data_IF_301133158933
#
_entry.id   IF_301133158933
#
_cell.length_a   1.000
_cell.length_b   1.000
_cell.length_c   1.000
_cell.angle_alpha   90.00
_cell.angle_beta   90.00
_cell.angle_gamma   90.00
#
_symmetry.space_group_name_H-M   'P 1'
#
loop_
_entity.id
_entity.type
_entity.pdbx_description
1 polymer ?
#
# COMPACT_ATOMS: atom_id res chain seq x y z
N UNK A 1 -27.01 -14.44 -18.10
CA UNK A 1 -26.07 -13.57 -19.41
C UNK A 1 -25.09 -14.14 -19.25
N UNK A 2 -24.12 -14.09 -20.18
CA UNK A 2 -22.72 -14.28 -20.58
C UNK A 2 -21.49 -13.06 -20.53
N UNK A 3 -21.26 -12.78 -19.94
CA UNK A 3 -20.39 -11.70 -19.74
C UNK A 3 -18.97 -11.97 -20.56
N UNK A 4 -18.42 -11.50 -21.43
CA UNK A 4 -17.06 -11.85 -22.65
C UNK A 4 -16.39 -10.41 -22.47
N UNK A 5 -15.23 -10.90 -21.88
CA UNK A 5 -14.08 -9.68 -21.88
C UNK A 5 -13.31 -10.01 -23.10
N UNK A 6 -12.26 -9.64 -23.82
CA UNK A 6 -11.56 -10.08 -24.83
C UNK A 6 -10.48 -8.92 -24.67
N UNK A 7 -9.05 -9.27 -24.53
CA UNK A 7 -8.36 -8.39 -24.65
C UNK A 7 -6.90 -8.82 -25.60
N UNK A 8 -6.50 -8.26 -26.69
CA UNK A 8 -5.57 -8.55 -27.52
C UNK A 8 -3.88 -7.34 -27.78
N UNK A 9 -3.41 -8.33 -27.19
CA UNK A 9 -2.12 -7.39 -27.31
C UNK A 9 -1.07 -7.14 -28.33
N UNK A 10 -0.06 -6.91 -28.33
CA UNK A 10 0.53 -6.70 -29.37
C UNK A 10 2.05 -5.89 -28.68
N UNK A 11 2.94 -6.93 -28.93
CA UNK A 11 4.37 -5.82 -27.81
C UNK A 11 5.52 -6.15 -29.23
N UNK A 12 6.71 -5.22 -28.67
CA UNK A 12 7.85 -5.41 -29.28
C UNK A 12 8.84 -5.18 -28.50
N UNK A 13 9.97 -5.48 -28.37
CA UNK A 13 11.19 -4.88 -27.44
C UNK A 13 12.54 -5.01 -28.47
N UNK A 14 13.34 -4.37 -28.36
CA UNK A 14 14.87 -4.08 -28.94
C UNK A 14 15.73 -3.83 -27.30
N UNK A 15 17.19 -4.21 -27.73
CA UNK A 15 18.19 -4.04 -26.81
C UNK A 15 19.41 -4.15 -27.60
N UNK A 16 20.09 -2.80 -27.68
CA UNK A 16 21.68 -2.25 -28.11
C UNK A 16 22.08 -2.26 -27.08
N UNK A 17 23.21 -3.39 -27.40
CA UNK A 17 24.69 -3.12 -26.35
C UNK A 17 25.60 -2.74 -26.90
N UNK A 18 26.52 -1.51 -26.30
CA UNK A 18 27.62 -1.23 -27.11
C UNK A 18 28.58 -1.51 -26.42
N UNK A 19 29.89 -2.23 -26.65
CA UNK A 19 30.88 -2.55 -26.31
C UNK A 19 30.70 -3.12 -24.68
N UNK A 20 29.99 -3.90 -24.43
CA UNK A 20 29.50 -4.03 -23.18
C UNK A 20 29.47 -3.10 -22.24
N UNK A 21 29.32 -1.71 -22.29
CA UNK A 21 29.72 -1.05 -21.09
C UNK A 21 28.07 -0.30 -21.63
N UNK A 22 27.63 -0.06 -22.17
CA UNK A 22 26.39 1.01 -22.74
C UNK A 22 24.99 0.32 -23.12
N UNK A 23 23.67 0.00 -22.69
CA UNK A 23 23.21 -0.50 -22.95
C UNK A 23 21.79 0.45 -23.39
N UNK A 24 21.02 -0.08 -24.09
CA UNK A 24 19.71 0.83 -25.05
C UNK A 24 18.25 -0.14 -24.82
N UNK A 25 17.77 -0.23 -24.31
CA UNK A 25 16.74 -1.12 -23.70
C UNK A 25 15.20 -0.09 -24.62
N UNK A 26 14.18 -0.42 -25.44
CA UNK A 26 13.66 0.06 -25.65
C UNK A 26 12.14 -1.29 -25.95
N UNK A 27 11.03 -0.93 -25.40
CA UNK A 27 9.58 -1.12 -25.78
C UNK A 27 8.63 -0.86 -25.79
N UNK A 28 7.91 -1.73 -27.05
CA UNK A 28 6.51 -0.97 -27.24
C UNK A 28 5.26 -1.97 -27.20
N UNK A 29 4.28 -1.54 -26.59
CA UNK A 29 2.81 -2.51 -26.19
C UNK A 29 1.42 -2.00 -26.62
N UNK A 30 0.79 -2.79 -27.52
CA UNK A 30 -0.46 -1.74 -28.19
C UNK A 30 -1.30 -3.20 -27.60
N UNK A 31 -2.36 -2.55 -26.57
CA UNK A 31 -3.41 -3.74 -25.97
C UNK A 31 -4.89 -2.79 -26.37
N UNK A 32 -5.45 -4.17 -26.94
CA UNK A 32 -6.83 -3.76 -27.95
C UNK A 32 -7.78 -4.26 -26.45
N UNK A 33 -8.54 -3.39 -25.49
CA UNK A 33 -9.87 -4.46 -24.46
C UNK A 33 -11.00 -3.70 -25.40
N UNK A 34 -11.74 -4.89 -25.00
CA UNK A 34 -13.27 -4.83 -25.39
C UNK A 34 -14.17 -4.13 -24.32
N UNK A 35 -13.75 -3.51 -23.04
CA UNK A 35 -14.15 -2.53 -21.91
C UNK A 35 -14.42 -0.93 -22.70
N UNK A 36 -13.08 -0.71 -23.20
CA UNK A 36 -12.66 0.59 -24.08
C UNK A 36 -13.34 0.66 -25.27
N UNK A 37 -14.55 0.10 -25.49
CA UNK A 37 -14.77 0.56 -27.00
C UNK A 37 -15.72 1.50 -26.86
N UNK A 38 -15.26 2.62 -27.87
CA UNK A 38 -15.78 3.91 -27.66
C UNK A 38 -16.67 3.74 -29.24
N UNK A 39 -17.77 4.42 -29.58
CA UNK A 39 -18.04 4.47 -30.99
C UNK A 39 -18.20 3.21 -32.00
N UNK A 40 -17.83 2.36 -31.47
CA UNK A 40 -17.60 1.06 -32.10
C UNK A 40 -16.53 0.82 -32.50
N UNK A 41 -15.63 1.29 -32.33
CA UNK A 41 -13.87 1.36 -32.37
C UNK A 41 -13.53 0.88 -31.42
N UNK A 42 -12.30 0.20 -31.33
CA UNK A 42 -11.50 0.16 -30.15
C UNK A 42 -10.42 0.37 -30.34
N UNK A 43 -10.12 0.90 -29.79
CA UNK A 43 -8.45 2.22 -30.30
C UNK A 43 -7.14 1.11 -29.44
N UNK A 44 -6.26 1.12 -29.88
CA UNK A 44 -5.08 0.72 -29.40
C UNK A 44 -4.01 1.87 -28.53
N UNK A 45 -4.32 0.94 -27.45
CA UNK A 45 -3.79 1.51 -26.12
C UNK A 45 -1.81 1.40 -26.28
N UNK A 46 -1.11 2.04 -26.57
CA UNK A 46 0.31 1.99 -26.67
C UNK A 46 0.83 2.73 -25.08
N UNK A 47 1.83 1.74 -24.91
CA UNK A 47 3.01 2.01 -23.82
C UNK A 47 4.10 1.85 -24.07
N UNK A 48 4.91 2.34 -24.01
CA UNK A 48 6.33 2.79 -24.56
C UNK A 48 7.26 2.60 -23.15
N UNK A 49 8.64 1.70 -23.09
CA UNK A 49 9.14 2.13 -22.24
C UNK A 49 10.75 2.18 -23.18
N UNK A 50 11.19 3.03 -22.29
CA UNK A 50 13.12 3.25 -22.62
C UNK A 50 13.44 2.96 -21.66
N UNK A 51 14.43 2.52 -21.43
CA UNK A 51 15.94 2.06 -20.04
C UNK A 51 17.38 2.49 -21.06
N UNK A 52 18.14 2.95 -20.17
CA UNK A 52 19.59 3.48 -20.50
C UNK A 52 20.47 3.13 -19.69
N UNK A 53 21.26 1.88 -19.70
CA UNK A 53 22.23 1.48 -18.71
C UNK A 53 23.54 1.72 -19.20
N UNK A 54 24.87 2.14 -18.38
CA UNK A 54 26.07 2.17 -19.01
C UNK A 54 27.12 1.71 -17.30
N UNK A 55 27.81 0.94 -17.85
CA UNK A 55 28.59 0.36 -16.88
C UNK A 55 29.97 1.17 -16.66
N UNK A 56 30.29 1.75 -15.48
CA UNK A 56 31.03 3.36 -15.90
C UNK A 56 32.07 2.16 -15.57
N UNK A 57 32.82 1.37 -14.90
CA UNK A 57 33.43 0.54 -14.42
C UNK A 57 34.11 0.01 -15.72
N UNK A 58 33.51 -0.27 -16.88
CA UNK A 58 34.14 -0.65 -18.66
C UNK A 58 34.44 0.59 -19.24
N UNK A 59 33.94 1.94 -18.46
CA UNK A 59 34.43 2.76 -19.61
C UNK A 59 35.42 3.90 -19.08
N UNK A 60 35.76 3.30 -17.96
CA UNK A 60 37.13 4.28 -16.91
C UNK A 60 37.74 3.68 -16.17
N UNK A 61 39.01 4.07 -15.75
CA UNK A 61 39.58 3.86 -15.13
C UNK A 61 39.53 4.22 -13.26
N UNK A 62 38.31 3.42 -12.48
CA UNK A 62 37.94 3.64 -11.33
C UNK A 62 38.72 3.54 -10.00
N UNK A 63 38.88 3.90 -8.52
CA UNK A 63 39.75 3.01 -7.59
C UNK A 63 39.89 2.01 -7.49
N UNK A 64 41.16 0.96 -7.05
CA UNK A 64 41.07 -0.44 -6.66
C UNK A 64 40.13 -0.78 -6.26
N UNK A 65 39.32 -0.10 -4.96
CA UNK A 65 38.46 -0.19 -4.01
C UNK A 65 36.67 -0.68 -4.40
N UNK A 66 36.69 -0.12 -6.53
CA UNK A 66 35.33 0.15 -6.62
C UNK A 66 35.47 -1.12 -8.04
N UNK A 67 35.06 -2.44 -7.06
CA UNK A 67 35.26 -3.25 -8.61
C UNK A 67 34.00 -3.41 -8.97
N UNK A 68 33.12 -2.59 -9.29
CA UNK A 68 31.69 -2.26 -9.80
C UNK A 68 31.26 -1.28 -10.02
N UNK A 69 30.50 -0.85 -11.28
CA UNK A 69 29.26 0.71 -11.13
C UNK A 69 29.09 0.72 -11.95
N UNK A 70 27.46 0.72 -11.80
CA UNK A 70 26.75 0.57 -12.96
C UNK A 70 25.73 1.71 -12.78
N UNK A 71 25.34 2.44 -13.49
CA UNK A 71 24.08 3.55 -13.30
C UNK A 71 23.02 3.04 -14.67
N UNK A 72 22.05 3.13 -14.11
CA UNK A 72 20.39 3.18 -14.84
C UNK A 72 19.44 4.10 -14.65
N UNK A 73 19.02 4.54 -15.39
CA UNK A 73 17.87 4.82 -15.72
C UNK A 73 16.58 4.59 -16.69
N UNK A 74 15.84 4.90 -16.68
CA UNK A 74 14.22 4.71 -17.20
C UNK A 74 12.93 5.14 -17.20
N UNK A 75 12.59 5.53 -18.49
CA UNK A 75 11.03 5.78 -18.24
C UNK A 75 9.89 4.63 -18.97
N UNK A 76 9.02 4.38 -18.11
CA UNK A 76 8.20 3.09 -18.24
C UNK A 76 6.65 3.76 -18.62
N UNK A 77 5.64 3.87 -19.68
CA UNK A 77 4.22 3.87 -19.29
C UNK A 77 3.68 2.49 -19.05
N UNK A 78 3.16 2.65 -18.45
CA UNK A 78 1.83 1.10 -18.60
C UNK A 78 0.09 1.81 -17.99
N UNK A 79 -0.59 0.71 -18.83
CA UNK A 79 -1.84 1.20 -19.10
C UNK A 79 -2.61 0.05 -18.17
N UNK A 80 -3.71 0.19 -17.20
CA UNK A 80 -4.82 -0.88 -17.12
C UNK A 80 -5.62 -1.17 -17.68
N UNK A 81 -5.94 -1.40 -18.41
CA UNK A 81 -7.32 -1.66 -18.56
C UNK A 81 -8.81 -1.58 -17.31
N UNK A 82 -9.67 -0.99 -17.87
CA UNK A 82 -10.62 -0.50 -17.09
C UNK A 82 -11.54 -2.34 -16.40
N UNK A 83 -11.23 -2.70 -15.52
CA UNK A 83 -11.65 -3.85 -14.87
C UNK A 83 -13.22 -4.43 -14.90
N UNK A 84 -13.51 -3.31 -14.66
CA UNK A 84 -15.18 -3.03 -14.07
C UNK A 84 -16.01 -3.21 -15.37
N UNK A 85 -16.92 -4.39 -15.46
CA UNK A 85 -17.69 -4.52 -16.17
C UNK A 85 -19.25 -3.24 -15.79
N UNK A 86 -19.98 -3.37 -16.55
CA UNK A 86 -21.28 -2.63 -16.82
C UNK A 86 -20.58 -1.17 -17.02
N UNK A 87 -20.02 -0.68 -17.18
CA UNK A 87 -19.32 1.04 -16.91
C UNK A 87 -19.94 1.51 -18.16
N UNK A 88 -19.76 0.62 -19.53
CA UNK A 88 -20.63 1.09 -20.79
C UNK A 88 -21.67 1.57 -21.06
N UNK A 89 -22.05 3.07 -21.66
CA UNK A 89 -23.64 3.47 -21.26
C UNK A 89 -23.90 2.61 -22.40
N UNK A 90 -25.65 1.24 -21.62
CA UNK A 90 -25.92 0.47 -21.82
C UNK A 90 -27.14 0.49 -20.90
N UNK A 91 -28.66 0.77 -21.41
CA UNK A 91 -29.81 -0.02 -20.69
C UNK A 91 -29.54 -1.23 -20.76
N UNK A 92 -28.65 -1.95 -19.47
CA UNK A 92 -28.79 -3.05 -18.78
C UNK A 92 -30.15 -3.07 -18.15
N UNK A 93 -31.31 -3.77 -18.26
CA UNK A 93 -32.49 -4.35 -17.70
C UNK A 93 -31.94 -5.59 -17.31
N UNK A 94 -31.93 -5.95 -15.97
CA UNK A 94 -32.00 -6.84 -15.20
C UNK A 94 -33.27 -7.41 -15.35
N UNK A 95 -34.18 -8.43 -16.47
CA UNK A 95 -34.98 -8.81 -15.91
C UNK A 95 -35.17 -10.08 -14.84
N UNK A 96 -35.40 -9.50 -13.42
CA UNK A 96 -36.21 -10.57 -12.33
C UNK A 96 -36.85 -11.24 -12.60
N UNK A 97 -36.72 -12.25 -12.24
CA UNK A 97 -38.10 -13.42 -12.14
C UNK A 97 -39.40 -12.51 -11.32
N UNK A 98 -40.15 -12.15 -12.06
CA UNK A 98 -42.08 -11.49 -11.68
C UNK A 98 -41.91 -10.55 -11.85
N UNK A 99 -40.94 -9.79 -13.12
CA UNK A 99 -41.74 -8.74 -14.08
C UNK A 99 -41.01 -7.49 -13.90
N UNK A 100 -40.51 -7.18 -12.89
CA UNK A 100 -39.76 -5.69 -11.84
C UNK A 100 -38.62 -5.66 -12.60
N UNK A 101 -38.81 -4.46 -12.97
CA UNK A 101 -37.32 -4.02 -13.72
C UNK A 101 -36.65 -3.10 -12.74
N UNK A 102 -35.44 -3.39 -12.58
CA UNK A 102 -34.66 -2.89 -11.54
C UNK A 102 -33.66 -1.91 -11.93
N UNK A 103 -33.61 -0.25 -11.69
CA UNK A 103 -32.72 0.35 -12.50
C UNK A 103 -31.54 0.18 -12.46
N UNK A 104 -30.90 0.42 -13.74
CA UNK A 104 -29.24 1.18 -12.93
C UNK A 104 -29.48 1.55 -11.86
N UNK A 105 -28.34 0.96 -11.09
CA UNK A 105 -27.84 2.23 -9.38
C UNK A 105 -26.65 2.89 -9.57
N UNK A 106 -26.05 2.42 -10.67
CA UNK A 106 -24.78 3.62 -10.89
C UNK A 106 -25.40 4.35 -11.89
N UNK A 107 -24.90 5.18 -12.17
CA UNK A 107 -25.36 6.52 -13.40
C UNK A 107 -23.61 6.00 -14.08
N UNK A 108 -24.24 5.95 -15.68
CA UNK A 108 -22.95 5.44 -16.82
C UNK A 108 -22.37 6.44 -17.23
N UNK A 109 -21.06 6.25 -16.90
CA UNK A 109 -20.21 7.01 -17.43
C UNK A 109 -19.96 6.70 -19.19
N UNK A 110 -19.57 8.25 -20.05
CA UNK A 110 -20.26 7.76 -21.20
C UNK A 110 -18.02 8.02 -21.96
N UNK A 111 -17.37 8.30 -21.36
CA UNK A 111 -16.11 8.20 -21.89
C UNK A 111 -14.73 7.71 -21.04
N UNK A 112 -15.20 6.97 -20.91
CA UNK A 112 -13.59 6.06 -20.25
C UNK A 112 -12.40 5.91 -20.55
N UNK A 113 -11.01 6.54 -20.07
CA UNK A 113 -10.13 6.51 -20.55
C UNK A 113 -9.67 5.22 -19.45
N UNK A 114 -8.15 4.64 -20.38
CA UNK A 114 -7.75 4.02 -19.86
C UNK A 114 -6.86 4.23 -18.38
N UNK A 115 -6.35 3.94 -17.49
CA UNK A 115 -5.54 4.30 -16.14
C UNK A 115 -4.22 3.90 -16.97
N UNK A 116 -3.23 5.32 -16.88
CA UNK A 116 -1.75 5.00 -17.32
C UNK A 116 -0.85 6.17 -16.24
N UNK A 117 -0.34 4.82 -15.95
CA UNK A 117 0.86 4.88 -15.21
C UNK A 117 2.29 5.40 -15.66
N UNK A 118 2.80 6.62 -15.74
CA UNK A 118 4.08 6.94 -16.24
C UNK A 118 5.26 6.95 -14.62
N UNK A 119 6.08 6.51 -15.06
CA UNK A 119 7.08 5.93 -14.04
C UNK A 119 8.28 6.72 -14.78
N UNK A 120 9.36 6.83 -13.92
CA UNK A 120 10.65 8.02 -14.10
C UNK A 120 11.42 6.68 -13.01
N UNK A 121 12.59 6.13 -13.21
CA UNK A 121 13.35 5.56 -12.69
C UNK A 121 15.21 5.97 -12.78
N UNK A 122 15.89 6.09 -11.79
CA UNK A 122 17.45 6.39 -11.34
C UNK A 122 17.86 5.21 -10.38
N UNK A 123 18.73 4.68 -11.23
CA UNK A 123 19.58 3.63 -10.03
C UNK A 123 20.97 3.63 -10.09
N UNK A 124 21.64 2.75 -8.95
CA UNK A 124 22.63 2.77 -9.07
C UNK A 124 22.83 1.44 -8.76
N UNK A 125 24.42 0.47 -8.80
CA UNK A 125 24.95 -0.52 -8.73
C UNK A 125 25.92 -0.50 -8.13
N UNK A 126 26.22 -0.49 -7.34
CA UNK A 126 28.36 -0.74 -7.12
C UNK A 126 28.57 -1.56 -6.41
N UNK A 127 29.42 -2.39 -6.29
CA UNK A 127 30.44 -3.40 -5.36
C UNK A 127 31.68 -3.31 -5.24
N UNK A 128 32.23 -3.01 -4.17
CA UNK A 128 33.63 -2.71 -3.47
C UNK A 128 34.59 -4.10 -3.00
N UNK A 129 35.50 -3.33 -2.77
CA UNK A 129 36.63 -4.79 -2.09
C UNK A 129 35.83 -5.99 -2.10
N UNK A 130 36.51 -5.71 -4.30
CA UNK A 130 36.58 -7.48 -4.75
C UNK A 130 34.71 -7.97 -4.66
N UNK A 131 33.70 -7.42 -4.29
CA UNK A 131 32.26 -8.05 -4.44
C UNK A 131 31.88 -8.12 -2.90
N UNK A 132 32.62 -7.90 -1.78
CA UNK A 132 32.27 -8.17 -0.78
C UNK A 132 31.55 -7.39 -0.20
N UNK A 133 31.73 -5.83 -0.73
CA UNK A 133 30.72 -5.28 0.02
C UNK A 133 29.42 -4.62 -1.48
N UNK A 134 28.34 -4.64 -1.35
CA UNK A 134 27.40 -4.38 -2.44
C UNK A 134 26.43 -3.34 -2.00
N UNK A 135 26.12 -2.30 -3.37
CA UNK A 135 25.11 -1.64 -2.61
C UNK A 135 24.09 -1.42 -4.15
N UNK A 136 22.70 -1.61 -4.11
CA UNK A 136 22.23 -1.23 -5.16
C UNK A 136 20.60 0.18 -4.71
N UNK A 137 20.60 1.17 -4.92
CA UNK A 137 19.74 2.11 -4.63
C UNK A 137 19.02 2.15 -6.13
N UNK A 138 17.66 2.64 -5.66
CA UNK A 138 17.05 3.32 -6.79
C UNK A 138 16.07 4.42 -6.08
N UNK A 139 16.17 5.40 -6.96
CA UNK A 139 14.90 6.22 -6.44
C UNK A 139 14.19 5.97 -8.03
N UNK A 140 12.37 6.42 -7.65
CA UNK A 140 11.56 6.54 -8.42
C UNK A 140 10.67 7.31 -8.26
N UNK A 141 10.02 7.68 -9.37
CA UNK A 141 9.16 8.40 -8.84
C UNK A 141 7.38 8.00 -10.09
N UNK A 142 6.49 7.56 -9.94
CA UNK A 142 5.32 6.92 -10.67
C UNK A 142 4.04 8.05 -10.52
N UNK A 143 3.63 8.45 -11.73
CA UNK A 143 2.26 9.21 -11.64
C UNK A 143 0.87 7.96 -12.18
N UNK A 144 0.07 8.28 -11.49
CA UNK A 144 -1.08 7.16 -12.14
C UNK A 144 -1.86 7.99 -12.46
N UNK A 145 -2.82 8.12 -13.64
CA UNK A 145 -3.66 9.13 -14.42
C UNK A 145 -4.87 8.36 -14.40
N UNK A 146 -6.32 9.15 -14.65
CA UNK A 146 -7.59 8.59 -15.26
C UNK A 146 -8.04 7.44 -13.94
N UNK A 147 -7.24 6.96 -13.14
CA UNK A 147 -7.84 6.05 -11.74
C UNK A 147 -9.33 6.25 -11.68
N UNK A 148 -10.24 5.48 -11.69
CA UNK A 148 -11.69 4.91 -12.12
C UNK A 148 -12.11 4.51 -10.45
N UNK A 149 -12.49 5.89 -10.02
CA UNK A 149 -13.42 5.14 -8.34
C UNK A 149 -15.05 5.44 -8.90
N UNK A 150 -15.59 4.56 -8.34
CA UNK A 150 -17.09 4.64 -7.80
C UNK A 150 -17.31 5.46 -6.88
N UNK A 151 -17.62 7.06 -6.81
CA UNK A 151 -18.45 7.96 -5.76
C UNK A 151 -19.42 7.63 -5.50
N UNK A 152 -20.05 8.18 -4.50
CA UNK A 152 -21.44 8.35 -3.87
C UNK A 152 -22.20 9.24 -4.21
N UNK A 153 -23.61 8.89 -4.86
CA UNK A 153 -24.19 10.49 -5.71
C UNK A 153 -25.89 10.32 -4.53
N UNK A 154 -26.21 11.36 -4.41
CA UNK A 154 -27.13 11.88 -3.66
C UNK A 154 -28.59 10.64 -4.16
N UNK A 155 -29.34 9.60 -3.63
CA UNK A 155 -30.41 9.39 -4.14
C UNK A 155 -31.60 9.80 -4.77
N UNK A 156 -31.48 11.15 -4.38
CA UNK A 156 -33.00 11.87 -5.21
C UNK A 156 -32.40 12.08 -6.53
N UNK A 157 -31.33 11.67 -6.86
CA UNK A 157 -30.94 11.56 -8.14
C UNK A 157 -31.26 9.91 -8.61
N UNK A 158 -31.87 9.44 -8.17
CA UNK A 158 -31.94 8.35 -8.58
C UNK A 158 -30.83 6.79 -8.66
N UNK A 159 -30.12 7.19 -8.79
CA UNK A 159 -28.74 6.37 -8.32
C UNK A 159 -28.30 6.44 -7.05
N UNK A 160 -27.39 5.38 -6.96
CA UNK A 160 -26.61 5.57 -5.46
C UNK A 160 -24.80 5.72 -5.95
N UNK A 161 -24.52 5.94 -7.11
CA UNK A 161 -23.21 5.97 -7.21
C UNK A 161 -23.00 6.26 -8.50
N UNK A 162 -21.71 7.04 -8.77
CA UNK A 162 -21.21 7.80 -10.13
C UNK A 162 -19.80 7.23 -10.31
N UNK A 163 -19.21 6.73 -11.49
CA UNK A 163 -17.99 6.84 -11.41
C UNK A 163 -17.35 8.17 -11.80
N UNK A 164 -15.96 8.09 -11.68
CA UNK A 164 -15.30 9.32 -11.71
C UNK A 164 -13.63 9.09 -11.89
N UNK A 165 -13.15 9.20 -12.73
CA UNK A 165 -11.88 9.15 -12.98
C UNK A 165 -10.81 10.09 -12.11
N UNK A 166 -10.45 9.99 -11.73
CA UNK A 166 -9.14 10.83 -10.61
C UNK A 166 -8.07 11.70 -11.39
N UNK A 167 -7.69 12.63 -11.51
CA UNK A 167 -6.46 13.29 -12.56
C UNK A 167 -5.34 12.78 -11.95
N UNK A 168 -4.46 12.84 -11.22
CA UNK A 168 -3.24 12.90 -11.04
C UNK A 168 -3.03 11.62 -9.14
N UNK A 169 -2.17 10.63 -9.14
CA UNK A 169 -2.18 9.99 -7.85
C UNK A 169 -0.84 9.65 -7.91
N UNK A 170 0.27 10.54 -7.28
CA UNK A 170 1.68 10.19 -7.46
C UNK A 170 2.64 9.52 -6.10
N UNK A 171 2.99 8.65 -6.60
CA UNK A 171 4.58 7.87 -5.94
C UNK A 171 5.82 7.85 -6.24
N UNK A 172 6.18 8.57 -5.33
CA UNK A 172 7.94 8.55 -4.91
C UNK A 172 8.47 7.88 -3.63
N UNK A 173 9.67 7.59 -4.34
CA UNK A 173 10.34 6.77 -3.31
C UNK A 173 11.72 6.33 -3.53
N UNK A 174 12.42 5.61 -2.35
CA UNK A 174 13.63 5.22 -2.85
C UNK A 174 13.70 3.96 -2.14
N UNK A 175 14.53 3.16 -2.94
CA UNK A 175 14.75 1.72 -2.65
C UNK A 175 16.35 1.73 -2.42
N UNK A 176 16.48 0.94 -0.68
CA UNK A 176 18.23 0.48 -1.44
C UNK A 176 18.51 -0.33 -0.41
N UNK A 177 19.34 -1.64 -1.22
CA UNK A 177 20.07 -2.42 -0.69
C UNK A 177 21.81 -2.35 -0.34
N UNK A 178 21.89 -3.11 0.96
CA UNK A 178 23.56 -2.85 1.59
C UNK A 178 23.78 -4.62 2.27
N UNK A 179 24.54 -4.73 1.10
CA UNK A 179 25.45 -6.31 1.17
C UNK A 179 26.61 -6.34 1.42
N UNK A 180 26.99 -7.26 2.59
CA UNK A 180 28.28 -7.97 2.93
C UNK A 180 28.30 -8.79 3.00
N UNK A 181 29.47 -9.88 2.16
CA UNK A 181 29.89 -10.95 1.86
C UNK A 181 31.40 -11.22 2.32
N UNK A 182 31.63 -12.24 3.48
CA UNK A 182 33.05 -12.50 3.45
C UNK A 182 32.78 -14.21 3.75
N UNK A 183 34.09 -14.62 3.86
CA UNK A 183 34.36 -15.94 4.26
C UNK A 183 35.37 -16.17 5.71
N UNK A 184 35.39 -16.38 6.39
CA UNK A 184 36.20 -16.01 7.82
C UNK A 184 36.59 -17.68 8.32
N UNK A 185 37.84 -18.39 7.54
CA UNK A 185 38.22 -19.45 7.86
C UNK A 185 37.22 -20.68 7.07
N UNK A 186 36.07 -21.36 8.12
CA UNK A 186 35.17 -22.13 7.51
C UNK A 186 34.07 -21.88 7.54
N UNK A 187 33.65 -20.52 7.81
CA UNK A 187 32.59 -19.88 7.96
C UNK A 187 32.30 -18.93 6.58
N UNK A 188 31.02 -19.01 6.45
CA UNK A 188 30.70 -18.25 5.49
C UNK A 188 29.80 -17.30 6.10
N UNK A 189 29.48 -15.88 5.79
CA UNK A 189 28.62 -14.72 6.64
C UNK A 189 28.18 -13.98 5.35
N UNK A 190 27.45 -13.59 4.98
CA UNK A 190 26.16 -12.81 4.14
C UNK A 190 25.36 -12.06 5.52
N UNK A 191 25.17 -10.76 5.35
CA UNK A 191 24.23 -9.87 5.73
C UNK A 191 23.93 -9.03 4.38
N UNK A 192 22.47 -8.74 4.82
CA UNK A 192 21.66 -7.83 3.76
C UNK A 192 20.99 -7.29 4.72
N UNK A 193 21.26 -5.86 3.93
CA UNK A 193 20.08 -4.74 4.74
C UNK A 193 19.36 -3.92 4.09
N UNK A 194 18.20 -3.84 3.63
CA UNK A 194 17.04 -3.33 2.76
C UNK A 194 16.06 -1.98 3.70
N UNK A 195 16.33 -1.03 2.98
CA UNK A 195 15.20 -0.07 3.15
C UNK A 195 15.09 0.33 2.09
N UNK A 196 13.31 0.79 2.27
CA UNK A 196 12.39 1.50 1.10
C UNK A 196 11.54 2.31 2.06
N UNK A 197 11.55 3.32 1.27
CA UNK A 197 10.25 4.53 2.01
C UNK A 197 9.67 4.60 0.47
N UNK A 198 8.71 5.08 0.80
CA UNK A 198 7.63 5.58 -0.11
C UNK A 198 6.36 6.66 0.19
N UNK A 199 6.54 7.31 -0.68
CA UNK A 199 5.64 8.92 -0.44
C UNK A 199 4.51 8.41 -1.41
N UNK A 200 3.17 8.79 -0.92
CA UNK A 200 1.53 8.49 -2.49
C UNK A 200 1.51 9.77 -1.49
N UNK A 201 0.82 10.55 -2.89
CA UNK A 201 -0.02 11.52 -2.79
C UNK A 201 -1.00 11.71 -4.26
N UNK A 202 -1.88 12.25 -3.77
CA UNK A 202 -3.17 12.49 -4.45
C UNK A 202 -2.70 14.14 -4.82
N UNK A 203 -2.00 14.13 -6.57
CA UNK A 203 -1.59 15.35 -6.48
C UNK A 203 -2.91 16.39 -7.07
N UNK A 204 -3.79 16.16 -7.56
CA UNK A 204 -4.80 16.36 -8.04
C UNK A 204 -5.84 15.76 -8.51
N UNK A 205 -6.97 15.55 -8.28
CA UNK A 205 -8.49 14.63 -8.52
C UNK A 205 -9.06 14.64 -9.66
N UNK A 206 -10.37 15.66 -9.73
CA UNK A 206 -11.05 15.83 -11.00
C UNK A 206 -11.42 17.42 -10.89
N UNK A 207 -10.90 18.30 -12.17
CA UNK A 207 -10.89 19.44 -12.32
C UNK A 207 -11.44 19.94 -13.86
N UNK A 208 -12.54 20.37 -13.65
CA UNK A 208 -13.11 21.27 -15.10
C UNK A 208 -14.03 19.89 -15.72
N UNK A 209 -14.47 18.92 -14.61
CA UNK A 209 -15.52 18.43 -15.30
C UNK A 209 -16.44 18.19 -15.45
N UNK A 210 -16.47 18.09 -16.96
CA UNK A 210 -18.16 18.47 -17.44
C UNK A 210 -19.42 17.39 -17.00
N UNK A 211 -20.07 18.39 -15.75
CA UNK A 211 -21.38 17.13 -15.41
C UNK A 211 -22.33 17.08 -17.19
N UNK A 212 -22.64 15.53 -17.53
CA UNK A 212 -22.89 15.12 -18.47
C UNK A 212 -24.78 15.40 -18.37
N UNK A 213 -25.01 15.90 -17.21
CA UNK A 213 -26.59 16.33 -17.35
C UNK A 213 -26.91 17.38 -17.60
N UNK A 214 -25.96 18.80 -16.95
CA UNK A 214 -26.68 19.81 -17.00
C UNK A 214 -25.12 20.90 -17.77
N UNK A 215 -24.06 20.02 -17.75
CA UNK A 215 -23.48 20.68 -18.95
C UNK A 215 -22.24 21.60 -17.86
N UNK A 216 -22.85 21.80 -16.39
CA UNK A 216 -21.94 22.55 -15.32
C UNK A 216 -20.15 21.88 -15.12
N UNK A 217 -19.19 22.61 -15.35
CA UNK A 217 -18.49 22.15 -14.41
C UNK A 217 -18.26 22.15 -13.47
N UNK A 218 -17.65 21.04 -13.20
CA UNK A 218 -17.43 20.58 -11.16
C UNK A 218 -16.35 19.89 -11.34
N UNK A 219 -15.62 20.83 -9.73
CA UNK A 219 -14.40 20.67 -9.25
C UNK A 219 -14.48 19.62 -8.16
N UNK A 220 -13.76 18.35 -8.41
CA UNK A 220 -14.00 17.41 -7.05
C UNK A 220 -12.53 17.15 -6.26
N UNK A 221 -12.53 17.78 -5.33
CA UNK A 221 -10.95 17.54 -4.53
C UNK A 221 -11.44 16.58 -3.12
N UNK A 222 -12.40 16.50 -3.21
CA UNK A 222 -12.79 15.31 -2.02
C UNK A 222 -13.65 14.13 -2.25
N UNK A 223 -13.22 12.54 -1.89
CA UNK A 223 -13.92 11.84 -2.43
C UNK A 223 -14.27 10.53 -1.81
N UNK A 224 -15.75 10.11 -1.50
CA UNK A 224 -16.06 9.05 -0.86
C UNK A 224 -16.14 7.70 -1.25
N UNK A 225 -15.42 6.83 -1.65
CA UNK A 225 -15.15 5.33 -1.90
C UNK A 225 -16.46 4.53 -1.13
N UNK A 226 -17.18 3.84 -2.25
CA UNK A 226 -18.59 3.45 -1.86
C UNK A 226 -17.95 2.32 -1.34
N UNK A 227 -17.09 1.44 -2.60
CA UNK A 227 -16.79 -0.05 -2.67
C UNK A 227 -16.06 -0.47 -1.31
N UNK A 228 -15.16 0.63 -0.80
CA UNK A 228 -14.21 0.23 0.09
C UNK A 228 -14.54 1.02 1.46
N UNK A 229 -16.09 0.65 2.19
CA UNK A 229 -16.30 0.94 3.04
C UNK A 229 -16.16 2.35 3.63
N UNK A 230 -16.04 3.27 3.13
CA UNK A 230 -16.55 4.76 3.11
C UNK A 230 -15.25 5.16 3.23
N UNK A 231 -14.10 4.72 2.63
CA UNK A 231 -12.67 5.42 2.33
C UNK A 231 -12.76 6.81 2.10
N UNK A 232 -12.40 8.05 3.15
CA UNK A 232 -12.23 9.19 2.23
C UNK A 232 -11.22 9.46 2.01
N UNK A 233 -11.07 9.59 0.38
CA UNK A 233 -9.95 10.33 0.10
C UNK A 233 -10.38 12.04 -0.34
N UNK A 234 -8.92 12.71 -0.12
CA UNK A 234 -9.26 14.38 -0.47
C UNK A 234 -7.50 14.61 -1.34
N UNK A 235 -7.69 16.00 -2.32
CA UNK A 235 -6.52 15.93 -2.75
C UNK A 235 -5.66 16.63 -1.55
N UNK A 236 -4.35 16.64 -1.99
CA UNK A 236 -3.18 17.14 -1.59
C UNK A 236 -2.51 15.85 -0.53
N UNK A 237 -3.34 15.06 -0.07
CA UNK A 237 -2.93 13.70 0.96
C UNK A 237 -3.15 12.60 0.50
N UNK A 238 -2.37 11.72 1.13
CA UNK A 238 -2.23 9.79 0.63
C UNK A 238 -3.68 9.32 0.56
N UNK A 239 -3.44 8.41 -0.48
CA UNK A 239 -4.83 7.42 -0.49
C UNK A 239 -4.60 6.42 0.26
N UNK A 240 -3.95 5.91 1.07
CA UNK A 240 -3.71 5.61 2.65
C UNK A 240 -3.67 6.94 3.96
N UNK A 241 -4.22 7.20 3.93
CA UNK A 241 -5.13 8.66 4.81
C UNK A 241 -6.14 8.33 5.54
N UNK A 242 -6.02 7.82 6.52
CA UNK A 242 -6.88 7.27 7.11
C UNK A 242 -7.94 8.50 8.09
N UNK A 243 -9.55 8.91 7.98
CA UNK A 243 -10.19 9.59 8.30
C UNK A 243 -11.27 9.49 8.81
N UNK A 244 -11.58 10.16 9.86
CA UNK A 244 -12.82 9.31 10.74
C UNK A 244 -14.06 11.12 10.90
N UNK A 245 -14.96 10.71 11.38
CA UNK A 245 -16.02 11.73 12.17
C UNK A 245 -15.85 11.13 13.38
N UNK A 246 -16.26 12.46 14.23
CA UNK A 246 -16.32 12.46 16.04
C UNK A 246 -15.52 12.24 17.14
N UNK A 247 -15.47 13.10 17.94
CA UNK A 247 -14.70 13.50 18.69
C UNK A 247 -16.13 14.09 19.89
N UNK A 248 -15.35 14.33 21.11
CA UNK A 248 -16.04 14.12 22.42
C UNK A 248 -16.11 15.86 22.48
N UNK A 249 -16.82 16.65 21.97
CA UNK A 249 -17.46 17.52 22.60
C UNK A 249 -17.51 18.23 24.45
N UNK A 250 -16.61 19.59 23.94
CA UNK A 250 -16.21 20.02 24.83
C UNK A 250 -17.05 21.90 25.26
N UNK A 251 -17.42 21.53 26.87
CA UNK A 251 -18.17 22.93 26.69
C UNK A 251 -17.64 23.77 27.12
N UNK A 252 -17.38 25.21 27.79
CA UNK A 252 -16.70 26.61 27.76
C UNK A 252 -15.96 26.15 29.28
N UNK A 253 -15.73 25.29 29.80
CA UNK A 253 -14.91 24.80 30.81
C UNK A 253 -14.14 23.95 30.62
N UNK A 254 -14.02 23.86 29.41
CA UNK A 254 -13.50 22.50 28.99
C UNK A 254 -14.02 20.96 29.13
N UNK A 255 -14.72 20.67 30.12
CA UNK A 255 -15.78 19.58 30.39
C UNK A 255 -16.43 18.87 29.40
N UNK A 256 -15.87 17.83 29.29
CA UNK A 256 -17.18 16.84 28.51
C UNK A 256 -18.46 17.39 28.31
N UNK A 257 -19.52 17.66 27.80
CA UNK A 257 -20.57 17.79 27.54
C UNK A 257 -21.24 16.55 27.73
N UNK A 258 -22.34 16.41 28.64
CA UNK A 258 -23.17 15.07 29.34
C UNK A 258 -24.56 15.07 27.71
N UNK A 259 -24.46 13.47 27.32
CA UNK A 259 -26.05 13.29 26.67
C UNK A 259 -26.37 11.69 27.26
N UNK A 260 -27.51 11.75 27.73
CA UNK A 260 -27.78 10.91 27.84
C UNK A 260 -27.03 10.09 29.00
N UNK A 261 -26.64 8.68 28.63
CA UNK A 261 -26.03 7.93 29.43
C UNK A 261 -24.66 7.89 29.18
N UNK A 262 -24.14 8.96 28.04
CA UNK A 262 -22.60 9.25 27.90
C UNK A 262 -22.35 10.95 27.55
N UNK A 263 -20.81 11.22 26.18
CA UNK A 263 -20.96 12.41 25.97
C UNK A 263 -20.94 12.55 24.82
N UNK A 264 -21.84 13.91 24.59
CA UNK A 264 -21.99 14.43 23.63
C UNK A 264 -20.72 14.26 22.50
N UNK A 265 -21.28 13.56 20.96
CA UNK A 265 -20.06 13.97 19.87
C UNK A 265 -20.48 14.57 18.95
N UNK A 266 -19.14 15.10 18.65
CA UNK A 266 -18.87 16.39 17.17
C UNK A 266 -18.89 15.32 16.20
N UNK A 267 -19.31 15.31 14.86
CA UNK A 267 -19.59 14.84 14.13
C UNK A 267 -19.56 15.63 12.64
N UNK A 268 -19.01 16.84 12.83
CA UNK A 268 -19.53 18.20 11.79
C UNK A 268 -18.20 17.91 11.04
N UNK A 269 -17.26 17.61 11.49
CA UNK A 269 -16.06 17.34 11.19
C UNK A 269 -15.27 16.25 11.03
N UNK A 270 -14.65 16.37 9.45
CA UNK A 270 -13.63 15.02 9.15
C UNK A 270 -12.38 15.29 9.60
N UNK A 271 -11.70 14.45 10.83
CA UNK A 271 -10.41 14.44 11.16
C UNK A 271 -9.36 13.53 10.62
N UNK A 272 -8.51 13.94 9.97
CA UNK A 272 -6.90 13.21 9.88
C UNK A 272 -6.55 12.17 10.60
N UNK A 273 -6.22 10.93 11.01
CA UNK A 273 -5.91 10.39 11.86
C UNK A 273 -4.39 10.33 11.45
N UNK A 274 -3.68 10.02 10.18
CA UNK A 274 -2.64 9.98 10.16
C UNK A 274 -2.94 9.04 8.62
N UNK A 275 -1.63 8.28 8.23
CA UNK A 275 -1.39 7.82 7.18
C UNK A 275 -1.34 6.47 7.33
N UNK A 276 -2.12 5.17 6.66
CA UNK A 276 -1.79 3.46 7.09
C UNK A 276 -0.67 3.37 6.78
N UNK A 277 0.20 3.89 5.57
CA UNK A 277 1.40 3.70 5.26
C UNK A 277 2.45 4.17 5.80
N UNK A 278 3.89 3.08 6.23
CA UNK A 278 4.59 3.85 7.09
C UNK A 278 5.66 4.56 6.65
N UNK A 279 6.40 5.67 7.03
CA UNK A 279 7.29 6.71 6.62
C UNK A 279 8.51 5.60 5.98
N UNK A 280 8.89 4.32 6.54
CA UNK A 280 10.15 3.52 5.61
C UNK A 280 9.49 2.13 6.23
N UNK A 281 10.36 1.13 5.95
CA UNK A 281 10.70 0.14 6.02
C UNK A 281 11.91 -0.44 5.85
N UNK A 282 12.50 -1.36 6.75
CA UNK A 282 13.71 -2.07 6.82
C UNK A 282 13.85 -3.71 7.09
N UNK A 283 14.24 -4.08 6.55
CA UNK A 283 14.72 -5.29 6.27
C UNK A 283 16.34 -5.54 6.68
N UNK A 284 16.52 -6.54 7.82
CA UNK A 284 17.77 -7.42 7.89
C UNK A 284 17.90 -8.76 8.01
N UNK A 285 18.74 -9.21 7.18
CA UNK A 285 19.21 -10.17 7.14
C UNK A 285 20.56 -10.85 7.22
N UNK A 286 20.71 -11.66 8.04
CA UNK A 286 21.89 -12.81 8.24
C UNK A 286 21.64 -13.59 8.23
N UNK A 287 23.04 -14.70 7.28
CA UNK A 287 22.87 -15.47 6.55
C UNK A 287 24.38 -16.12 7.14
N UNK A 288 24.25 -17.84 8.19
CA UNK A 288 25.74 -17.88 8.36
C UNK A 288 25.84 -19.13 8.34
N UNK A 289 27.06 -19.77 7.42
CA UNK A 289 27.23 -21.38 7.10
C UNK A 289 28.45 -21.88 7.59
N UNK A 290 28.37 -22.29 8.17
CA UNK A 290 29.66 -23.80 9.16
C UNK A 290 29.57 -25.16 8.91
N UNK A 291 30.29 -25.23 7.88
CA UNK A 291 30.61 -26.85 7.45
C UNK A 291 28.62 -27.03 6.96
N UNK A 292 28.51 -27.94 7.33
CA UNK A 292 26.97 -28.54 7.08
C UNK A 292 25.63 -27.91 7.65
N UNK A 293 26.18 -26.70 8.40
CA UNK A 293 24.78 -26.22 9.14
C UNK A 293 24.78 -24.71 8.74
N UNK A 294 23.67 -24.19 8.14
CA UNK A 294 23.39 -23.28 7.98
C UNK A 294 22.28 -22.25 9.07
N UNK A 295 22.71 -20.99 9.48
CA UNK A 295 21.78 -20.36 10.17
C UNK A 295 21.36 -19.18 9.75
N UNK A 296 20.07 -18.85 9.53
CA UNK A 296 19.32 -17.59 8.82
C UNK A 296 18.56 -16.59 9.59
N UNK A 297 19.01 -15.70 9.97
CA UNK A 297 18.11 -14.50 10.65
C UNK A 297 17.44 -13.61 9.57
N UNK A 298 16.02 -13.09 10.39
CA UNK A 298 15.88 -11.70 9.63
C UNK A 298 15.05 -10.92 10.71
N UNK A 299 15.16 -9.75 10.02
CA UNK A 299 14.59 -8.83 11.45
C UNK A 299 14.18 -7.85 10.35
N UNK A 300 13.07 -7.01 10.47
CA UNK A 300 11.91 -6.53 10.22
C UNK A 300 11.69 -5.44 11.14
N UNK A 301 11.55 -3.90 10.38
CA UNK A 301 11.48 -3.02 11.51
C UNK A 301 10.22 -2.04 10.30
N UNK A 302 9.12 -1.55 10.43
CA UNK A 302 8.24 -0.81 10.58
C UNK A 302 8.22 0.41 11.05
N UNK A 303 8.38 1.60 10.34
CA UNK A 303 8.60 3.05 11.41
C UNK A 303 7.16 3.81 10.94
N UNK A 304 6.63 4.39 11.10
CA UNK A 304 5.51 5.20 10.91
C UNK A 304 4.25 4.22 10.92
N UNK A 305 3.43 5.12 9.95
CA UNK A 305 2.11 4.86 9.60
C UNK A 305 1.18 4.80 11.27
N UNK A 306 -0.37 4.66 10.70
CA UNK A 306 -1.05 4.61 11.42
C UNK A 306 -1.71 2.95 11.57
N UNK A 307 -2.77 2.55 12.72
CA UNK A 307 -3.47 1.21 12.97
C UNK A 307 -4.50 1.80 13.46
N UNK A 308 -5.50 1.28 13.13
CA UNK A 308 -6.64 1.67 14.05
C UNK A 308 -7.20 0.05 14.45
N UNK A 309 -8.15 0.15 16.02
CA UNK A 309 -8.81 -1.02 16.65
C UNK A 309 -10.55 -0.85 16.35
N UNK A 310 -10.73 -1.32 16.15
CA UNK A 310 -12.41 -1.52 16.37
C UNK A 310 -12.33 -3.00 17.30
N UNK A 311 -11.59 -3.42 17.36
CA UNK A 311 -11.43 -4.37 18.63
C UNK A 311 -11.43 -3.93 19.87
N UNK A 312 -10.12 -3.04 19.91
CA UNK A 312 -9.84 -2.46 21.01
C UNK A 312 -11.04 -1.85 21.95
N UNK A 313 -11.67 -1.11 20.79
CA UNK A 313 -13.10 -0.02 21.01
C UNK A 313 -14.36 -0.58 21.58
N UNK A 314 -14.55 -1.87 21.28
CA UNK A 314 -15.50 -2.88 21.35
C UNK A 314 -15.16 -3.15 23.02
N UNK A 315 -13.62 -3.88 23.03
CA UNK A 315 -13.27 -4.20 24.03
C UNK A 315 -13.48 -3.20 25.43
N UNK A 316 -13.28 -2.34 25.25
CA UNK A 316 -13.08 -1.06 26.33
C UNK A 316 -14.85 -0.93 26.20
N UNK A 317 -15.73 -0.27 25.38
CA UNK A 317 -16.75 -0.55 25.22
C UNK A 317 -17.51 -1.60 26.75
N UNK A 318 -17.35 -2.67 26.52
CA UNK A 318 -17.58 -3.80 27.21
C UNK A 318 -17.09 -4.22 28.61
N UNK A 319 -16.39 -3.00 28.88
CA UNK A 319 -15.19 -2.99 30.15
C UNK A 319 -14.74 -4.31 30.43
N UNK A 320 -14.28 -5.12 29.12
CA UNK A 320 -13.08 -6.22 29.11
C UNK A 320 -12.01 -5.90 28.81
N UNK A 321 -11.51 -4.91 28.55
CA UNK A 321 -10.01 -4.55 28.16
C UNK A 321 -9.81 -4.20 29.64
N UNK A 322 -7.76 -4.37 29.52
CA UNK A 322 -7.25 -3.86 30.79
C UNK A 322 -7.61 -2.68 31.34
N UNK A 323 -7.65 -1.62 30.12
CA UNK A 323 -7.42 -0.05 30.34
C UNK A 323 -8.78 0.30 30.82
N UNK A 324 -9.93 -0.18 30.71
CA UNK A 324 -10.98 0.25 30.80
C UNK A 324 -11.22 -0.74 32.50
N UNK A 325 -10.61 -1.70 32.59
CA UNK A 325 -10.55 -2.02 34.30
C UNK A 325 -9.79 -1.21 35.32
N UNK A 326 -8.26 -0.64 34.71
CA UNK A 326 -7.95 0.07 35.38
C UNK A 326 -8.61 1.35 36.02
N UNK A 327 -9.17 1.85 34.57
CA UNK A 327 -10.07 3.30 34.66
C UNK A 327 -11.35 3.16 35.84
N UNK A 328 -11.98 2.08 36.03
CA UNK A 328 -12.84 1.71 36.86
C UNK A 328 -12.24 1.26 38.25
N UNK A 329 -10.76 0.62 38.53
CA UNK A 329 -10.00 0.55 39.60
C UNK A 329 -10.33 1.98 40.15
N UNK A 330 -9.65 3.06 39.59
CA UNK A 330 -8.70 3.98 39.86
C UNK A 330 -10.26 5.76 39.80
N UNK A 331 -11.18 4.99 39.54
CA UNK A 331 -12.69 5.99 39.95
C UNK A 331 -13.06 6.67 38.73
N UNK A 332 -12.66 5.92 37.36
CA UNK A 332 -12.90 6.56 36.35
C UNK A 332 -11.59 6.93 35.63
N UNK A 333 -12.18 7.69 34.27
CA UNK A 333 -10.84 8.20 33.23
C UNK A 333 -10.56 9.59 33.58
N UNK A 334 -9.23 9.52 33.37
CA UNK A 334 -8.57 10.94 33.66
C UNK A 334 -8.30 11.61 32.41
N UNK A 335 -9.00 12.91 32.42
CA UNK A 335 -9.08 13.77 31.11
C UNK A 335 -8.80 14.98 31.10
N UNK A 336 -8.13 15.75 30.51
CA UNK A 336 -7.15 16.99 30.91
C UNK A 336 -7.59 17.93 32.41
N UNK A 337 -7.17 16.67 33.32
CA UNK A 337 -7.38 17.16 34.93
C UNK A 337 -8.76 16.84 35.56
N UNK A 338 -9.78 16.63 34.44
CA UNK A 338 -10.86 16.69 35.20
C UNK A 338 -11.12 14.50 35.08
N UNK A 339 -11.69 14.09 35.70
CA UNK A 339 -12.46 12.27 36.16
C UNK A 339 -13.44 12.58 35.65
N UNK A 340 -13.90 11.51 34.75
CA UNK A 340 -15.04 11.23 33.88
C UNK A 340 -15.58 9.67 34.42
N UNK A 341 -16.54 9.69 34.43
CA UNK A 341 -16.95 7.91 34.93
C UNK A 341 -16.94 6.82 33.69
N UNK A 342 -16.01 6.03 34.12
CA UNK A 342 -15.62 5.23 32.90
C UNK A 342 -16.32 4.23 32.30
N UNK A 343 -17.41 3.99 33.03
CA UNK A 343 -18.48 3.16 31.76
C UNK A 343 -19.20 4.34 30.50
N UNK A 344 -19.95 5.52 30.93
CA UNK A 344 -20.34 6.00 30.23
C UNK A 344 -19.06 7.07 29.47
N UNK A 345 -17.55 7.01 29.63
CA UNK A 345 -16.80 7.17 28.40
C UNK A 345 -16.25 6.46 27.79
N UNK A 346 -16.12 4.90 27.97
CA UNK A 346 -16.24 3.85 27.25
C UNK A 346 -17.09 3.34 26.39
N UNK A 347 -18.07 3.49 27.13
CA UNK A 347 -19.66 3.59 26.26
C UNK A 347 -19.80 4.78 25.02
N UNK A 348 -19.01 5.56 25.26
CA UNK A 348 -19.09 6.35 24.53
C UNK A 348 -18.00 6.43 23.22
N UNK A 349 -17.29 6.45 23.88
CA UNK A 349 -15.40 6.20 22.89
C UNK A 349 -15.54 5.16 21.78
N UNK A 350 -16.01 4.31 22.79
CA UNK A 350 -15.81 2.44 22.02
C UNK A 350 -17.26 2.13 21.63
N UNK A 351 -18.25 2.45 21.84
CA UNK A 351 -19.44 2.07 21.87
C UNK A 351 -20.04 2.55 20.35
N UNK A 352 -19.59 4.00 20.56
CA UNK A 352 -19.97 4.61 19.15
C UNK A 352 -18.82 4.54 18.09
N UNK A 353 -17.81 3.86 18.31
CA UNK A 353 -16.80 3.80 17.59
C UNK A 353 -15.77 4.86 16.93
N UNK A 354 -15.30 5.48 18.16
CA UNK A 354 -14.51 6.80 17.85
C UNK A 354 -13.54 6.44 17.48
N UNK A 355 -12.97 6.02 16.16
CA UNK A 355 -11.67 5.57 15.68
C UNK A 355 -10.52 6.48 16.30
N UNK A 356 -10.76 8.02 16.55
CA UNK A 356 -9.72 9.01 16.96
C UNK A 356 -8.87 8.49 18.08
N UNK A 357 -9.96 7.83 19.34
CA UNK A 357 -9.56 7.56 20.46
C UNK A 357 -8.77 6.04 20.20
N UNK A 358 -8.97 5.26 19.47
CA UNK A 358 -8.57 3.89 18.91
C UNK A 358 -7.09 4.09 17.62
N UNK A 359 -6.78 5.09 17.34
CA UNK A 359 -5.91 5.88 16.74
C UNK A 359 -4.54 5.09 17.34
N UNK A 360 -3.24 4.47 16.61
CA UNK A 360 -1.98 3.82 17.49
C UNK A 360 -0.88 4.03 15.86
N UNK A 361 0.44 4.02 16.89
CA UNK A 361 1.37 4.19 15.45
C UNK A 361 1.92 3.00 15.30
N UNK A 362 1.93 2.75 14.42
CA UNK A 362 2.31 1.09 13.59
C UNK A 362 3.53 0.53 13.52
N UNK A 363 4.85 1.66 14.14
CA UNK A 363 5.78 1.29 14.63
C UNK A 363 6.16 0.10 15.41
N UNK A 364 6.61 -1.06 14.41
CA UNK A 364 7.49 -2.24 15.21
C UNK A 364 8.47 -2.64 14.71
N UNK A 365 9.62 -3.21 15.40
CA UNK A 365 10.56 -4.07 15.18
C UNK A 365 10.39 -5.56 15.46
N UNK A 366 10.75 -6.51 14.76
CA UNK A 366 10.22 -8.01 14.84
C UNK A 366 11.49 -9.42 14.56
N UNK A 367 11.68 -10.14 15.14
CA UNK A 367 12.24 -11.07 14.46
C UNK A 367 11.49 -11.99 13.44
N UNK A 368 11.54 -11.56 12.15
CA UNK A 368 10.79 -11.94 11.26
C UNK A 368 10.89 -13.84 10.74
N UNK A 369 11.91 -13.92 10.32
CA UNK A 369 12.52 -15.00 10.36
C UNK A 369 13.86 -15.88 11.01
N UNK A 370 13.46 -17.22 11.90
CA UNK A 370 14.71 -17.99 12.19
C UNK A 370 14.97 -19.13 12.07
N UNK A 371 16.20 -19.81 10.83
CA UNK A 371 15.86 -20.55 9.86
C UNK A 371 17.26 -21.52 10.53
N UNK A 372 17.15 -22.72 11.16
CA UNK A 372 18.08 -23.96 11.34
C UNK A 372 18.38 -25.12 9.97
N UNK A 373 19.33 -24.90 9.56
CA UNK A 373 19.49 -26.07 8.07
C UNK A 373 20.64 -26.61 8.26
N UNK A 374 20.55 -27.86 8.78
CA UNK A 374 21.64 -28.83 8.68
C UNK A 374 21.64 -30.13 7.08
N UNK A 375 22.77 -30.40 6.98
CA UNK A 375 22.79 -30.76 5.73
C UNK A 375 23.58 -32.21 5.86
N UNK A 376 22.96 -32.91 5.31
CA UNK A 376 23.03 -34.60 5.84
C UNK A 376 25.01 -34.99 5.13
N UNK A 377 25.68 -35.69 5.95
CA UNK A 377 26.54 -36.11 4.79
C UNK A 377 27.00 -36.91 4.22
N UNK A 378 27.54 -36.53 2.83
CA UNK A 378 27.22 -37.71 1.80
C UNK A 378 27.27 -39.12 2.03
N UNK A 379 28.08 -39.59 3.03
CA UNK A 379 28.26 -40.40 3.73
C UNK A 379 27.16 -41.36 4.29
N UNK A 380 25.91 -40.56 4.67
CA UNK A 380 24.54 -41.04 5.48
C UNK A 380 23.45 -41.14 4.13
N UNK A 381 24.37 -40.59 2.94
CA UNK A 381 23.00 -40.83 1.95
C UNK A 381 22.89 -42.09 1.04
N UNK A 382 24.17 -42.77 0.68
CA UNK A 382 25.01 -43.73 0.34
C UNK A 382 25.08 -43.20 -1.18
N UNK A 383 24.81 -44.17 -2.35
CA UNK A 383 24.62 -43.69 -3.46
C UNK A 383 22.95 -43.38 -4.20
N UNK A 384 22.07 -43.55 -2.94
CA UNK A 384 20.69 -43.20 -4.17
C UNK A 384 20.17 -41.68 -3.78
N UNK A 385 21.28 -41.33 -2.77
CA UNK A 385 20.68 -39.86 -2.77
C UNK A 385 21.45 -38.44 -2.60
N UNK A 386 21.91 -37.92 -3.68
CA UNK A 386 22.78 -36.79 -4.13
C UNK A 386 23.01 -35.63 -2.47
N UNK A 387 21.79 -35.26 -2.25
CA UNK A 387 22.03 -34.15 -0.73
C UNK A 387 20.80 -34.56 -0.26
N UNK A 388 20.75 -34.38 1.05
CA UNK A 388 19.31 -34.32 1.90
C UNK A 388 19.81 -33.16 3.09
N UNK A 389 18.65 -32.87 3.16
CA UNK A 389 18.84 -30.99 4.50
C UNK A 389 17.61 -31.58 5.37
N UNK A 390 17.94 -30.98 6.23
CA UNK A 390 16.45 -30.69 7.39
C UNK A 390 16.74 -29.52 7.70
N UNK A 391 15.12 -28.73 7.86
CA UNK A 391 15.23 -27.73 8.09
C UNK A 391 14.52 -27.35 9.21
N UNK A 392 14.29 -26.53 10.29
CA UNK A 392 13.88 -26.12 11.06
C UNK A 392 13.61 -24.02 10.80
N UNK A 393 12.61 -24.04 10.60
CA UNK A 393 12.08 -22.68 10.42
C UNK A 393 10.66 -21.92 11.48
N UNK A 394 11.38 -20.50 12.19
CA UNK A 394 9.86 -20.27 12.85
C UNK A 394 10.08 -18.60 11.99
N UNK A 395 8.91 -18.31 11.98
CA UNK A 395 8.51 -16.74 11.60
C UNK A 395 7.29 -16.67 12.58
N UNK A 396 7.74 -14.93 12.59
CA UNK A 396 7.05 -14.11 13.48
C UNK A 396 7.55 -14.57 15.19
N UNK A 397 8.59 -14.75 15.29
CA UNK A 397 8.98 -15.83 16.54
C UNK A 397 9.01 -14.42 18.01
N UNK A 398 9.19 -13.23 17.43
CA UNK A 398 9.10 -12.53 18.65
C UNK A 398 9.51 -11.42 18.44
N UNK A 399 8.75 -9.77 18.93
CA UNK A 399 8.19 -8.45 18.57
C UNK A 399 9.23 -7.71 19.82
N UNK A 400 10.66 -7.16 19.13
CA UNK A 400 11.40 -6.47 19.96
C UNK A 400 11.01 -5.20 20.51
N UNK A 401 9.78 -4.48 19.54
CA UNK A 401 9.44 -3.17 19.98
C UNK A 401 7.74 -3.23 19.56
N UNK A 402 7.00 -2.55 19.34
CA UNK A 402 5.80 -1.89 19.23
C UNK A 402 5.61 -0.67 20.10
N UNK A 403 4.75 0.16 19.21
CA UNK A 403 3.65 1.00 20.16
C UNK A 403 2.51 0.75 20.19
N UNK A 404 1.73 -0.29 19.14
CA UNK A 404 0.39 -0.47 19.53
C UNK A 404 0.04 -1.09 20.81
N UNK A 405 -0.87 -1.42 21.29
CA UNK A 405 -0.97 -2.69 22.35
C UNK A 405 -0.93 -3.95 21.78
N UNK A 406 -1.05 -4.42 20.89
CA UNK A 406 -1.48 -5.05 19.66
C UNK A 406 -0.07 -5.24 18.55
N UNK A 407 -0.65 -6.50 17.36
CA UNK A 407 0.21 -6.72 16.43
C UNK A 407 -0.18 -5.57 15.53
N UNK A 408 0.22 -4.67 15.15
CA UNK A 408 0.07 -3.45 13.98
C UNK A 408 0.03 -4.48 12.81
N UNK A 409 0.97 -5.34 12.37
CA UNK A 409 0.73 -5.74 11.11
C UNK A 409 -0.17 -6.54 10.85
N UNK A 410 -1.26 -7.25 12.12
CA UNK A 410 -2.25 -8.25 11.51
C UNK A 410 -3.43 -7.68 11.03
N UNK A 411 -3.54 -6.23 10.86
CA UNK A 411 -4.52 -5.26 10.04
C UNK A 411 -3.74 -4.91 8.45
N UNK A 412 -4.14 -6.17 7.71
CA UNK A 412 -3.72 -6.30 5.95
C UNK A 412 -4.73 -5.16 5.48
N UNK A 413 -5.65 -4.40 6.14
CA UNK A 413 -6.55 -3.49 5.32
C UNK A 413 -6.14 -2.26 6.12
N UNK A 414 -6.38 -1.22 4.91
CA UNK A 414 -6.82 0.02 5.52
C UNK A 414 -8.63 0.18 6.07
N UNK A 415 -9.13 -0.66 5.63
CA UNK A 415 -10.80 -0.72 6.83
C UNK A 415 -10.36 -0.82 7.85
N UNK A 416 -11.90 -0.55 8.52
CA UNK A 416 -12.31 -0.64 10.46
C UNK A 416 -12.30 -2.26 10.49
N UNK A 417 -11.97 -3.13 10.99
CA UNK A 417 -12.48 -4.35 11.23
C UNK A 417 -13.00 -4.38 12.58
#
# INVERSE_FOLDING_TARGET
GYLRTRNVAFFASAELGWKNMLYLSATGRCDWASQLVSNGDTPCIFYPSIGLSGIISEMVKLPEFISYLKLRTSYTEVGSPITQTGITPGTVTDPMSGGVINPISTYPYPDFKPERTKSYEVGINARFLNGRISFDGTFYQSNTYNQTFLSVMSPATGYSGFYVQAGNVRNRGVEMTLGYNDTFGKVNYSTHLTYTANQNKIVEMVHDYRNPIDNSLVNITELTLKEAGDVYLREGYSMSDVFTTGILQRGRDGKLVEEGNGYQVDRSQRIRLGSADPDFTMGWRHDINYKNISLGLMITGRFGGIVTSQTQAFMDAFGVSKVSAEARDNGGVMLDGHRYDAERYYNTVGGQGLMSYYTYDATNVRLQELSLTYSLPKKWLGDVFNNATISFVGRNLFMFYRKAPFDPDMNGSTGTY
#
